data_IF_046869550971
#
_entry.id   IF_046869550971
#
_cell.length_a   1.000
_cell.length_b   1.000
_cell.length_c   1.000
_cell.angle_alpha   90.00
_cell.angle_beta   90.00
_cell.angle_gamma   90.00
#
_symmetry.space_group_name_H-M   'P 1'
#
loop_
_entity.id
_entity.type
_entity.pdbx_description
1 polymer ?
#
# COMPACT_ATOMS: atom_id res chain seq x y z
N UNK A 1 -52.27 -15.27 8.69
CA UNK A 1 -52.31 -16.02 9.45
C UNK A 1 -52.88 -17.44 8.99
N UNK A 2 -52.37 -17.88 9.95
CA UNK A 2 -52.57 -19.62 9.78
C UNK A 2 -53.97 -19.62 9.77
N UNK A 3 -54.95 -20.45 9.18
CA UNK A 3 -56.75 -21.05 9.46
C UNK A 3 -56.22 -21.62 11.04
N UNK A 4 -57.03 -21.15 11.89
CA UNK A 4 -57.17 -21.86 13.23
C UNK A 4 -57.88 -23.26 13.24
N UNK A 5 -57.98 -24.28 13.52
CA UNK A 5 -58.93 -25.44 14.00
C UNK A 5 -60.18 -24.66 13.89
N UNK A 6 -60.57 -24.19 14.99
CA UNK A 6 -61.91 -23.17 14.90
C UNK A 6 -62.67 -22.87 13.70
N UNK A 7 -61.71 -22.10 12.84
CA UNK A 7 -62.02 -21.98 11.39
C UNK A 7 -62.06 -22.64 10.44
N UNK A 8 -60.95 -23.66 10.09
CA UNK A 8 -61.38 -25.01 9.70
C UNK A 8 -62.69 -25.89 9.99
N UNK A 9 -62.95 -25.84 11.39
CA UNK A 9 -64.13 -26.87 11.54
C UNK A 9 -65.77 -25.85 11.00
N UNK A 10 -65.37 -24.82 11.36
CA UNK A 10 -66.67 -23.82 10.68
C UNK A 10 -66.53 -23.91 9.41
N UNK A 11 -65.71 -23.88 8.69
CA UNK A 11 -65.27 -24.31 7.13
C UNK A 11 -66.16 -25.42 6.66
N UNK A 12 -65.75 -26.30 7.10
CA UNK A 12 -66.29 -27.50 7.02
C UNK A 12 -67.87 -28.27 7.34
N UNK A 13 -68.15 -28.01 8.38
CA UNK A 13 -69.61 -27.43 8.55
C UNK A 13 -70.47 -26.87 7.65
N UNK A 14 -69.80 -25.79 7.00
CA UNK A 14 -70.83 -24.95 5.85
C UNK A 14 -70.88 -25.60 5.38
N UNK A 15 -69.57 -26.20 5.15
CA UNK A 15 -69.23 -26.82 3.56
C UNK A 15 -69.87 -27.76 2.93
N UNK A 16 -70.02 -29.00 4.30
CA UNK A 16 -70.83 -30.13 4.55
C UNK A 16 -72.66 -29.63 4.45
N UNK A 17 -73.11 -28.78 5.12
CA UNK A 17 -74.23 -28.49 4.42
C UNK A 17 -74.90 -28.26 3.25
N UNK A 18 -74.10 -27.90 2.06
CA UNK A 18 -74.26 -27.30 0.84
C UNK A 18 -73.36 -28.69 -0.27
N UNK A 19 -72.73 -29.27 -0.05
CA UNK A 19 -72.18 -30.52 -0.65
C UNK A 19 -71.94 -31.76 -0.43
N UNK A 20 -72.43 -31.86 0.84
CA UNK A 20 -72.24 -32.88 1.51
C UNK A 20 -70.90 -33.39 2.52
N UNK A 21 -71.42 -34.51 3.37
CA UNK A 21 -69.77 -34.63 4.22
C UNK A 21 -68.37 -34.83 4.01
N UNK A 22 -68.84 -35.98 2.59
CA UNK A 22 -67.50 -36.42 1.47
C UNK A 22 -66.55 -35.48 0.87
N UNK A 23 -67.67 -34.57 0.15
CA UNK A 23 -67.43 -33.53 -0.60
C UNK A 23 -66.67 -32.51 0.66
N UNK A 24 -66.91 -31.94 1.52
CA UNK A 24 -66.19 -30.95 2.14
C UNK A 24 -65.25 -31.52 2.65
N UNK A 25 -65.01 -32.69 3.05
CA UNK A 25 -63.98 -33.25 3.99
C UNK A 25 -62.71 -33.60 2.97
N UNK A 26 -62.80 -34.20 1.41
CA UNK A 26 -61.74 -34.22 0.35
C UNK A 26 -61.33 -32.65 0.32
N UNK A 27 -62.77 -31.74 0.39
CA UNK A 27 -61.77 -29.80 0.19
C UNK A 27 -60.73 -30.07 1.09
N UNK A 28 -61.62 -29.86 2.45
CA UNK A 28 -60.78 -29.43 3.65
C UNK A 28 -59.51 -30.43 3.56
N UNK A 29 -59.21 -31.76 3.52
CA UNK A 29 -58.18 -32.09 3.10
C UNK A 29 -56.62 -31.72 1.76
N UNK A 30 -57.52 -30.75 0.99
CA UNK A 30 -56.58 -30.16 0.09
C UNK A 30 -56.29 -28.36 0.81
N UNK A 31 -56.20 -28.36 1.79
CA UNK A 31 -55.85 -27.28 2.60
C UNK A 31 -54.89 -27.20 3.37
N UNK A 32 -53.71 -26.45 3.44
CA UNK A 32 -52.85 -27.14 4.48
C UNK A 32 -52.56 -26.68 5.80
N UNK A 33 -52.27 -27.60 6.46
CA UNK A 33 -52.08 -26.85 8.58
C UNK A 33 -51.16 -25.98 8.46
N UNK A 34 -51.18 -25.14 7.32
CA UNK A 34 -50.16 -23.91 7.81
C UNK A 34 -50.15 -22.95 6.88
N UNK A 35 -49.32 -21.75 6.98
CA UNK A 35 -49.85 -20.42 6.47
C UNK A 35 -49.37 -20.51 5.78
N UNK A 36 -49.52 -19.71 4.24
CA UNK A 36 -49.04 -19.87 3.36
C UNK A 36 -47.86 -18.58 3.24
N UNK A 37 -48.00 -17.61 4.17
CA UNK A 37 -47.69 -16.23 4.24
C UNK A 37 -46.07 -16.85 4.49
N UNK A 38 -45.68 -18.00 5.61
CA UNK A 38 -44.23 -18.58 6.24
C UNK A 38 -43.50 -19.41 5.36
N UNK A 39 -43.88 -19.62 4.05
CA UNK A 39 -43.45 -20.40 2.93
C UNK A 39 -42.57 -19.68 2.03
N UNK A 40 -41.01 -19.45 1.70
CA UNK A 40 -40.43 -19.24 1.41
C UNK A 40 -40.62 -19.33 -0.50
N UNK A 41 -40.83 -17.80 -1.16
CA UNK A 41 -41.51 -17.97 -2.67
C UNK A 41 -40.41 -18.66 -3.48
N UNK A 42 -40.58 -18.75 -4.58
CA UNK A 42 -39.50 -19.24 -5.29
C UNK A 42 -38.80 -17.91 -5.87
N UNK A 43 -39.35 -16.86 -5.50
CA UNK A 43 -38.71 -15.41 -6.13
C UNK A 43 -37.85 -15.20 -4.93
N UNK A 44 -38.34 -15.30 -3.77
CA UNK A 44 -37.46 -14.80 -2.31
C UNK A 44 -36.19 -16.12 -2.47
N UNK A 45 -35.84 -17.14 -2.73
CA UNK A 45 -35.03 -17.74 -3.17
C UNK A 45 -34.14 -17.52 -4.24
N UNK A 46 -34.54 -16.84 -5.21
CA UNK A 46 -33.87 -16.50 -6.54
C UNK A 46 -33.14 -15.20 -6.02
N UNK A 47 -33.73 -14.54 -5.64
CA UNK A 47 -33.02 -12.99 -5.12
C UNK A 47 -31.84 -13.30 -3.59
N UNK A 48 -32.80 -14.42 -2.89
CA UNK A 48 -31.23 -14.76 -2.02
C UNK A 48 -30.40 -15.55 -2.93
N UNK A 49 -30.01 -16.20 -3.29
CA UNK A 49 -29.32 -17.13 -4.68
C UNK A 49 -28.14 -16.10 -5.35
N UNK A 50 -28.97 -14.97 -5.59
CA UNK A 50 -28.21 -13.75 -6.68
C UNK A 50 -27.58 -12.66 -5.92
N UNK A 51 -27.59 -12.78 -4.37
CA UNK A 51 -27.38 -11.82 -2.92
C UNK A 51 -25.88 -12.32 -2.80
N UNK A 52 -26.50 -13.89 -2.55
CA UNK A 52 -25.04 -14.58 -2.31
C UNK A 52 -24.36 -15.14 -3.44
N UNK A 53 -24.44 -15.07 -4.79
CA UNK A 53 -23.26 -15.12 -6.04
C UNK A 53 -22.75 -14.03 -5.95
N UNK A 54 -23.62 -12.74 -5.64
CA UNK A 54 -22.81 -11.25 -5.67
C UNK A 54 -21.84 -10.82 -4.18
N UNK A 55 -22.04 -11.46 -3.19
CA UNK A 55 -20.78 -11.93 -2.11
C UNK A 55 -20.08 -12.69 -2.55
N UNK A 56 -20.13 -13.39 -3.18
CA UNK A 56 -19.05 -14.93 -3.81
C UNK A 56 -18.23 -13.97 -4.40
N UNK A 57 -19.01 -13.23 -5.81
CA UNK A 57 -17.74 -12.73 -6.77
C UNK A 57 -16.83 -11.18 -5.99
N UNK A 58 -18.07 -10.40 -4.74
CA UNK A 58 -16.74 -9.49 -4.45
C UNK A 58 -15.44 -10.15 -3.57
N UNK A 59 -15.86 -11.28 -2.58
CA UNK A 59 -15.04 -12.22 -2.40
C UNK A 59 -13.79 -12.29 -3.40
N UNK A 60 -13.99 -13.33 -4.26
CA UNK A 60 -13.08 -13.26 -5.28
C UNK A 60 -12.13 -12.03 -6.23
N UNK A 61 -12.74 -10.95 -6.12
CA UNK A 61 -11.97 -9.35 -6.80
C UNK A 61 -11.45 -9.06 -5.35
N UNK A 62 -11.55 -9.37 -4.43
CA UNK A 62 -10.97 -8.52 -2.89
C UNK A 62 -9.83 -9.25 -2.78
N UNK A 63 -9.91 -11.13 -3.37
CA UNK A 63 -8.54 -11.81 -2.94
C UNK A 63 -7.59 -11.06 -4.52
N UNK A 64 -8.08 -11.43 -5.80
CA UNK A 64 -6.94 -10.34 -6.76
C UNK A 64 -6.81 -9.09 -6.70
N UNK A 65 -7.91 -8.18 -6.12
CA UNK A 65 -6.94 -7.14 -5.62
C UNK A 65 -6.06 -6.93 -4.30
N UNK A 66 -5.92 -8.20 -3.10
CA UNK A 66 -5.24 -8.35 -2.49
C UNK A 66 -3.50 -8.83 -3.19
N UNK A 67 -3.73 -9.66 -3.87
CA UNK A 67 -2.40 -9.78 -5.25
C UNK A 67 -2.16 -9.41 -5.76
N UNK A 68 -2.70 -8.26 -6.46
CA UNK A 68 -2.19 -7.28 -7.56
C UNK A 68 -1.22 -6.33 -6.61
N UNK A 69 -1.78 -5.78 -5.31
CA UNK A 69 -1.48 -4.59 -3.94
C UNK A 69 -0.71 -5.35 -3.65
N UNK A 70 -0.26 -6.74 -3.15
CA UNK A 70 1.39 -7.55 -3.26
C UNK A 70 2.33 -7.23 -4.14
N UNK A 71 1.95 -7.61 -5.71
CA UNK A 71 3.01 -7.57 -6.24
C UNK A 71 3.09 -5.88 -6.40
N UNK A 72 2.35 -5.17 -6.54
CA UNK A 72 2.87 -3.47 -6.58
C UNK A 72 3.38 -3.21 -5.27
N UNK A 73 3.55 -3.44 -4.06
CA UNK A 73 4.20 -3.34 -3.10
C UNK A 73 5.61 -3.95 -3.01
N UNK A 74 5.83 -4.86 -3.74
CA UNK A 74 6.93 -6.04 -4.13
C UNK A 74 7.84 -5.34 -4.92
N UNK A 75 7.18 -4.56 -6.26
CA UNK A 75 7.69 -3.36 -6.75
C UNK A 75 8.31 -2.30 -6.40
N UNK A 76 7.62 -1.59 -5.69
CA UNK A 76 8.54 -0.41 -4.80
C UNK A 76 9.48 -0.99 -3.70
N UNK A 77 9.49 -2.09 -3.00
CA UNK A 77 10.55 -2.62 -2.31
C UNK A 77 11.40 -2.55 -2.97
N UNK A 78 11.53 -3.14 -4.36
CA UNK A 78 12.14 -3.09 -5.34
C UNK A 78 13.06 -1.73 -6.29
N UNK A 79 12.24 -1.04 -5.99
CA UNK A 79 12.40 0.66 -6.22
C UNK A 79 12.90 1.29 -5.27
N UNK A 80 13.04 0.96 -4.34
CA UNK A 80 13.70 1.63 -2.69
C UNK A 80 15.36 0.84 -2.65
N UNK A 81 15.04 -0.23 -2.83
CA UNK A 81 16.40 -0.95 -3.12
C UNK A 81 17.29 -0.61 -3.90
N UNK A 82 17.18 -0.12 -5.28
CA UNK A 82 17.85 0.41 -6.35
C UNK A 82 17.88 2.16 -6.18
N UNK A 83 17.20 2.86 -5.42
CA UNK A 83 17.62 4.12 -4.65
C UNK A 83 18.94 3.95 -3.85
N UNK A 84 18.56 2.83 -2.99
CA UNK A 84 19.40 3.01 -1.91
C UNK A 84 20.80 2.62 -2.47
N UNK A 85 21.08 1.75 -3.21
CA UNK A 85 22.36 1.34 -3.53
C UNK A 85 22.88 2.73 -4.49
N UNK A 86 22.11 3.44 -5.41
CA UNK A 86 22.47 4.93 -5.76
C UNK A 86 23.55 5.51 -4.66
N UNK A 87 22.35 6.09 -3.62
CA UNK A 87 22.97 6.34 -2.49
C UNK A 87 24.19 5.95 -1.87
N UNK A 88 24.52 4.46 -1.50
CA UNK A 88 25.58 3.81 -1.73
C UNK A 88 26.72 4.63 -2.75
N UNK A 89 26.21 4.83 -3.96
CA UNK A 89 27.78 5.10 -5.30
C UNK A 89 27.82 6.38 -4.98
N UNK A 90 27.01 7.66 -4.72
CA UNK A 90 27.15 8.66 -4.63
C UNK A 90 27.72 8.82 -2.89
N UNK A 91 27.85 8.30 -2.31
CA UNK A 91 28.88 8.44 -1.01
C UNK A 91 29.92 8.01 -1.04
N UNK A 92 30.27 6.65 -1.45
CA UNK A 92 31.68 6.85 -2.23
C UNK A 92 32.06 7.66 -3.73
N UNK A 93 31.58 8.33 -4.11
CA UNK A 93 32.13 9.51 -5.03
C UNK A 93 32.08 11.06 -3.47
N UNK A 94 31.46 11.10 -2.40
CA UNK A 94 31.89 11.87 -1.59
C UNK A 94 32.89 11.62 -0.71
N UNK A 95 33.13 10.56 -0.48
CA UNK A 95 34.78 9.44 0.07
C UNK A 95 35.48 10.01 -0.57
N UNK A 96 35.46 9.96 -2.13
CA UNK A 96 36.61 10.35 -3.26
C UNK A 96 36.94 11.65 -2.64
N UNK A 97 36.19 13.05 -3.17
CA UNK A 97 36.55 14.15 -3.19
C UNK A 97 36.40 15.05 -1.93
N UNK A 98 36.05 14.22 -1.08
CA UNK A 98 36.98 14.82 0.63
C UNK A 98 38.53 14.32 0.16
N UNK A 99 38.88 13.25 0.02
CA UNK A 99 40.11 12.78 0.01
C UNK A 99 40.94 13.75 -0.54
N UNK A 100 40.68 14.00 -2.09
CA UNK A 100 41.23 15.07 -2.87
C UNK A 100 41.41 16.36 -2.38
N UNK A 101 40.29 16.54 -1.63
CA UNK A 101 40.19 18.13 -0.88
C UNK A 101 41.08 18.10 0.03
N UNK A 102 41.40 16.82 0.64
CA UNK A 102 42.32 16.95 1.86
C UNK A 102 43.43 17.20 1.37
N UNK A 103 44.01 15.90 0.36
CA UNK A 103 45.55 16.10 -0.20
C UNK A 103 45.62 17.13 -0.64
N UNK A 104 44.57 17.93 -1.40
CA UNK A 104 44.83 19.35 -2.25
C UNK A 104 45.53 20.60 -1.24
N UNK A 105 44.46 20.57 0.29
CA UNK A 105 44.63 21.16 1.39
C UNK A 105 46.69 21.36 1.75
N UNK A 106 46.60 19.77 1.79
CA UNK A 106 48.30 19.35 2.15
C UNK A 106 48.91 19.87 1.62
N UNK A 107 49.32 19.53 0.06
CA UNK A 107 49.84 20.10 -1.06
C UNK A 107 49.79 21.65 -1.12
N UNK A 108 49.04 22.28 -0.98
CA UNK A 108 49.08 23.88 -0.53
C UNK A 108 49.64 24.17 0.14
N UNK A 109 49.47 24.15 1.35
CA UNK A 109 50.61 24.08 2.36
C UNK A 109 51.90 23.73 2.73
N UNK A 110 51.79 22.79 2.07
CA UNK A 110 53.79 22.31 1.78
C UNK A 110 54.32 23.76 0.59
N UNK A 111 53.46 23.46 -0.64
CA UNK A 111 53.97 24.62 -1.49
C UNK A 111 53.73 25.71 -1.04
N UNK A 112 53.08 26.26 -0.29
CA UNK A 112 52.99 27.88 0.15
C UNK A 112 54.42 27.76 1.51
N UNK A 113 54.69 26.94 2.02
CA UNK A 113 55.62 27.23 3.04
C UNK A 113 56.72 26.83 2.06
N UNK A 114 57.33 26.86 1.60
CA UNK A 114 58.23 26.44 0.40
C UNK A 114 58.81 27.52 -0.24
N UNK A 115 57.62 28.13 -0.86
CA UNK A 115 57.44 29.50 -0.86
C UNK A 115 57.83 30.36 -0.30
N UNK A 116 57.44 30.73 0.48
CA UNK A 116 57.50 31.60 1.73
C UNK A 116 59.08 31.63 2.58
N UNK A 117 59.22 30.75 2.33
CA UNK A 117 60.65 30.21 3.14
C UNK A 117 61.94 30.71 1.93
N UNK A 118 61.90 30.51 0.72
CA UNK A 118 62.39 30.44 -0.51
C UNK A 118 62.22 32.15 -1.01
N UNK A 119 60.88 33.30 -0.77
CA UNK A 119 60.77 34.21 -0.48
C UNK A 119 61.58 35.36 0.60
N UNK A 120 61.73 34.38 1.93
CA UNK A 120 62.73 35.17 3.04
C UNK A 120 64.19 35.09 2.51
N UNK A 121 64.44 33.92 2.17
CA UNK A 121 65.83 33.85 1.41
C UNK A 121 66.42 34.49 0.48
N UNK A 122 65.79 34.97 -0.33
CA UNK A 122 66.12 35.51 -1.89
C UNK A 122 66.12 37.28 -0.90
N UNK A 123 64.85 37.43 -0.50
CA UNK A 123 64.90 38.70 0.00
C UNK A 123 66.01 39.34 1.09
N UNK A 124 66.81 38.33 2.16
CA UNK A 124 67.53 38.28 3.00
C UNK A 124 68.95 38.78 1.94
N UNK A 125 69.07 37.97 1.06
CA UNK A 125 70.60 37.95 -0.06
C UNK A 125 70.52 39.38 -0.69
N UNK A 126 69.36 39.49 -1.51
CA UNK A 126 69.27 41.13 -1.78
C UNK A 126 69.41 42.05 -1.06
N UNK A 127 68.97 42.11 0.29
CA UNK A 127 69.12 43.18 1.25
C UNK A 127 70.75 43.14 1.99
N UNK A 128 71.25 41.80 1.63
CA UNK A 128 72.86 42.03 2.46
C UNK A 128 73.58 42.55 1.15
N UNK A 129 73.26 42.30 -0.57
CA UNK A 129 73.62 42.78 -1.64
C UNK A 129 74.07 43.99 -1.45
N UNK A 130 72.56 44.91 -1.49
CA UNK A 130 72.50 45.94 -1.18
C UNK A 130 73.14 47.02 -0.18
N UNK A 131 73.31 46.39 1.47
CA UNK A 131 74.36 47.12 2.25
C UNK A 131 75.67 47.25 1.55
N UNK A 132 76.24 45.68 1.13
CA UNK A 132 77.57 45.46 0.49
C UNK A 132 77.57 46.83 -0.84
N UNK A 133 77.04 47.16 -1.47
CA UNK A 133 77.05 48.35 -2.61
C UNK A 133 77.21 49.81 -1.78
N UNK A 134 75.93 49.83 -0.92
CA UNK A 134 76.09 51.32 -0.10
C UNK A 134 77.41 51.31 0.92
N UNK A 135 78.03 50.30 1.23
CA UNK A 135 79.28 50.38 1.79
C UNK A 135 80.69 50.94 0.91
N UNK A 136 80.53 50.59 -0.06
CA UNK A 136 81.08 50.80 -1.14
C UNK A 136 81.45 51.97 -1.90
N UNK A 137 80.53 52.69 -1.65
CA UNK A 137 80.10 54.31 -2.25
C UNK A 137 80.43 54.98 -1.36
N UNK A 138 80.85 55.03 -0.05
CA UNK A 138 81.09 55.68 1.23
C UNK A 138 83.08 56.18 1.29
#
# INVERSE_FOLDING_TARGET
MALDEADRFRITTKLADTLGQDDAAALMETIPPFDWHQIVTKTDLTNAVKDLATKSDMALEFSTLREEMGIKFSQVDAGFARVDARFEQVDGRFFQVDAKLSDLRTELHKTLRVHFLALITTMVAMNTMMVSLVALLK
#
